data_IF_575766292145
#
_entry.id   IF_575766292145
#
_cell.length_a   1.000
_cell.length_b   1.000
_cell.length_c   1.000
_cell.angle_alpha   90.00
_cell.angle_beta   90.00
_cell.angle_gamma   90.00
#
_symmetry.space_group_name_H-M   'P 1'
#
loop_
_entity.id
_entity.type
_entity.pdbx_description
1 polymer ?
#
# COMPACT_ATOMS: atom_id res chain seq x y z
N UNK A 1 -12.99 -24.19 22.83
CA UNK A 1 -12.71 -23.97 21.64
C UNK A 1 -13.82 -23.55 20.63
N UNK A 2 -14.79 -24.42 20.36
CA UNK A 2 -16.07 -24.29 19.95
C UNK A 2 -17.03 -23.16 20.38
N UNK A 3 -16.97 -23.54 21.51
CA UNK A 3 -18.01 -21.83 22.09
C UNK A 3 -17.46 -20.90 22.18
N UNK A 4 -15.94 -20.51 22.07
CA UNK A 4 -15.43 -19.45 22.26
C UNK A 4 -16.08 -19.10 20.36
N UNK A 5 -15.42 -19.65 19.07
CA UNK A 5 -15.83 -19.50 17.76
C UNK A 5 -17.12 -19.02 17.67
N UNK A 6 -17.73 -19.76 18.27
CA UNK A 6 -19.24 -19.50 18.09
C UNK A 6 -20.03 -18.12 18.90
N UNK A 7 -19.35 -17.76 20.22
CA UNK A 7 -19.85 -16.46 20.73
C UNK A 7 -18.84 -15.28 20.25
N UNK A 8 -17.76 -15.73 19.80
CA UNK A 8 -17.68 -14.48 19.10
C UNK A 8 -16.94 -15.24 17.45
N UNK A 9 -18.12 -14.50 16.70
CA UNK A 9 -18.06 -15.10 15.30
C UNK A 9 -17.13 -14.12 14.32
N UNK A 10 -16.33 -12.77 15.20
CA UNK A 10 -15.83 -11.86 14.46
C UNK A 10 -14.22 -12.08 14.74
N UNK A 11 -13.82 -13.02 15.84
CA UNK A 11 -12.60 -13.10 16.66
C UNK A 11 -12.00 -14.05 15.88
N UNK A 12 -10.42 -13.74 15.62
CA UNK A 12 -9.51 -14.86 15.03
C UNK A 12 -8.96 -15.39 15.91
N UNK A 13 -8.94 -16.98 16.58
CA UNK A 13 -8.10 -17.98 17.23
C UNK A 13 -7.83 -18.48 16.61
N UNK A 14 -6.35 -18.62 17.53
CA UNK A 14 -5.27 -20.20 17.54
C UNK A 14 -5.14 -20.66 18.93
N UNK A 15 -5.09 -21.66 19.11
CA UNK A 15 -4.93 -22.69 20.14
C UNK A 15 -3.88 -23.46 19.52
N UNK A 16 -3.23 -23.64 21.17
CA UNK A 16 -2.59 -24.75 21.13
C UNK A 16 -2.04 -25.78 22.19
N UNK A 17 -1.31 -26.79 22.79
CA UNK A 17 -1.15 -27.62 23.72
C UNK A 17 -0.05 -27.84 23.90
N UNK A 18 0.19 -27.45 25.69
CA UNK A 18 1.65 -28.05 25.99
C UNK A 18 0.94 -29.00 27.66
N UNK A 19 1.85 -30.22 27.72
CA UNK A 19 1.98 -30.69 28.80
C UNK A 19 2.99 -30.94 29.21
N UNK A 20 3.21 -31.28 30.83
CA UNK A 20 4.37 -31.37 31.61
C UNK A 20 3.97 -32.36 32.40
N UNK A 21 4.77 -32.75 32.92
CA UNK A 21 4.97 -34.12 34.32
C UNK A 21 5.94 -32.68 35.29
N UNK A 22 7.23 -33.77 35.83
CA UNK A 22 7.95 -33.33 36.42
C UNK A 22 9.58 -33.63 35.49
N UNK A 23 10.60 -32.69 36.17
CA UNK A 23 11.93 -32.79 35.72
C UNK A 23 12.09 -34.38 36.16
N UNK A 24 13.05 -35.65 35.07
CA UNK A 24 13.08 -37.32 35.24
C UNK A 24 14.50 -36.79 35.55
N UNK A 25 14.76 -36.69 36.72
CA UNK A 25 16.02 -36.69 37.62
C UNK A 25 16.36 -37.18 39.28
N UNK A 26 16.77 -36.77 39.92
CA UNK A 26 16.72 -36.50 41.26
C UNK A 26 17.11 -35.09 41.29
N UNK A 27 17.14 -34.81 42.86
CA UNK A 27 17.38 -33.37 43.31
C UNK A 27 18.66 -33.97 43.74
N UNK A 28 19.98 -32.61 44.14
CA UNK A 28 21.28 -32.76 44.53
C UNK A 28 20.78 -32.94 45.92
N UNK A 29 21.88 -32.91 47.15
CA UNK A 29 21.71 -32.46 48.08
C UNK A 29 21.38 -31.26 48.97
N UNK A 30 20.44 -31.12 49.96
CA UNK A 30 19.53 -30.24 49.90
C UNK A 30 19.84 -28.65 49.97
N UNK A 31 21.59 -28.22 50.42
CA UNK A 31 21.95 -27.28 50.57
C UNK A 31 22.00 -26.85 49.05
N UNK A 32 22.33 -27.56 48.55
CA UNK A 32 21.88 -26.89 46.70
C UNK A 32 21.11 -27.21 45.97
N UNK A 33 19.87 -27.07 46.60
CA UNK A 33 18.40 -27.24 46.55
C UNK A 33 17.49 -26.52 47.11
N UNK A 34 18.06 -25.29 48.03
CA UNK A 34 17.39 -24.59 48.58
C UNK A 34 16.38 -25.29 50.01
N UNK A 35 17.10 -26.28 50.43
CA UNK A 35 16.82 -27.16 51.51
C UNK A 35 15.96 -28.69 51.41
N UNK A 36 15.05 -28.45 50.04
CA UNK A 36 14.53 -29.35 49.13
C UNK A 36 15.40 -30.84 49.21
N UNK A 37 15.39 -31.98 48.86
CA UNK A 37 15.57 -33.03 48.75
C UNK A 37 14.57 -34.21 48.38
N UNK A 38 14.13 -34.19 47.27
CA UNK A 38 13.30 -35.27 47.06
C UNK A 38 13.97 -35.45 45.32
N UNK A 39 13.26 -37.02 44.78
CA UNK A 39 13.05 -36.93 43.34
C UNK A 39 12.28 -36.46 42.73
N UNK A 40 12.72 -35.54 41.64
CA UNK A 40 11.22 -34.76 40.95
C UNK A 40 10.69 -35.63 40.56
N UNK A 41 11.15 -36.91 39.02
CA UNK A 41 10.63 -37.53 38.42
C UNK A 41 11.05 -38.68 38.09
N UNK A 42 10.53 -39.65 37.37
CA UNK A 42 11.34 -40.62 36.59
C UNK A 42 11.27 -40.65 34.73
N UNK A 43 12.47 -41.48 34.33
CA UNK A 43 12.93 -41.51 33.25
C UNK A 43 11.41 -41.39 32.16
N UNK A 44 10.22 -41.95 32.28
CA UNK A 44 8.98 -41.78 31.61
C UNK A 44 8.45 -40.06 31.76
N UNK A 45 8.83 -39.14 32.53
CA UNK A 45 8.18 -37.88 32.74
C UNK A 45 9.57 -37.15 32.04
N UNK A 46 8.99 -35.82 32.21
CA UNK A 46 9.39 -34.77 31.21
C UNK A 46 8.66 -33.72 31.60
N UNK A 47 9.18 -32.51 31.91
CA UNK A 47 8.95 -31.16 32.53
C UNK A 47 8.15 -30.19 31.37
N UNK A 48 8.59 -30.26 30.22
CA UNK A 48 8.03 -29.70 29.13
C UNK A 48 7.78 -29.98 27.91
N UNK A 49 6.49 -30.64 27.29
CA UNK A 49 6.40 -30.76 25.56
C UNK A 49 5.44 -29.61 25.10
N UNK A 50 5.44 -29.29 24.03
CA UNK A 50 4.90 -28.92 23.21
C UNK A 50 4.58 -30.23 22.38
N UNK A 51 2.90 -30.06 22.58
CA UNK A 51 2.31 -31.25 21.72
C UNK A 51 1.36 -30.57 20.68
N UNK A 52 1.18 -29.30 20.57
CA UNK A 52 0.74 -29.05 19.36
C UNK A 52 0.93 -27.27 19.32
N UNK A 53 1.60 -26.63 18.47
CA UNK A 53 2.23 -25.06 18.26
C UNK A 53 0.59 -24.65 18.03
N UNK A 54 0.69 -23.27 17.82
CA UNK A 54 -0.70 -22.71 17.56
C UNK A 54 -1.01 -22.65 16.18
N UNK A 55 -2.42 -22.87 16.43
CA UNK A 55 -3.33 -23.22 14.91
C UNK A 55 -4.75 -22.78 15.23
N UNK A 56 -5.15 -22.76 13.89
CA UNK A 56 -6.25 -22.39 14.40
C UNK A 56 -7.20 -23.35 13.60
N UNK A 57 -6.64 -24.74 13.35
CA UNK A 57 -7.75 -25.98 13.46
C UNK A 57 -7.96 -26.82 14.56
N UNK A 58 -9.23 -26.90 15.06
CA UNK A 58 -9.56 -27.17 16.33
C UNK A 58 -9.41 -28.50 16.36
N UNK A 59 -9.44 -29.19 15.19
CA UNK A 59 -8.97 -30.68 15.26
C UNK A 59 -7.95 -30.89 15.55
N UNK A 60 -6.87 -30.37 14.89
CA UNK A 60 -5.40 -30.48 15.57
C UNK A 60 -5.24 -30.55 16.87
N UNK A 61 -5.66 -29.07 17.90
CA UNK A 61 -5.63 -29.02 18.73
C UNK A 61 -6.56 -30.39 19.93
N UNK A 62 -8.15 -30.55 19.53
CA UNK A 62 -8.63 -31.67 20.00
C UNK A 62 -7.80 -33.35 19.88
N UNK A 63 -7.02 -33.60 18.90
CA UNK A 63 -6.50 -34.99 18.29
C UNK A 63 -5.24 -34.58 19.56
N UNK A 64 -4.68 -33.20 19.23
CA UNK A 64 -3.19 -33.15 20.90
C UNK A 64 -3.62 -33.39 22.11
N UNK A 65 -4.94 -33.23 22.51
CA UNK A 65 -5.69 -33.17 23.76
C UNK A 65 -5.70 -34.58 24.46
N UNK A 66 -6.43 -35.40 23.28
CA UNK A 66 -6.99 -36.04 22.93
C UNK A 66 -5.71 -37.82 23.00
N UNK A 67 -4.37 -37.22 23.10
CA UNK A 67 -3.25 -38.06 22.64
C UNK A 67 -2.60 -37.87 24.21
N UNK A 68 -2.69 -36.82 25.19
CA UNK A 68 -2.33 -36.75 26.39
C UNK A 68 -2.27 -37.71 27.22
N UNK A 69 -1.47 -37.76 28.08
CA UNK A 69 -0.97 -38.93 28.78
C UNK A 69 -0.60 -38.47 30.18
N UNK A 70 -1.23 -39.49 31.82
CA UNK A 70 -1.08 -38.74 32.98
C UNK A 70 0.76 -39.66 33.37
N UNK A 71 1.31 -38.64 34.03
CA UNK A 71 2.33 -39.09 34.27
C UNK A 71 2.41 -39.40 35.55
N UNK A 72 2.92 -39.48 36.59
CA UNK A 72 3.24 -39.37 38.02
C UNK A 72 4.51 -39.04 38.43
N UNK A 73 4.45 -37.85 38.67
CA UNK A 73 5.99 -37.54 38.94
C UNK A 73 6.19 -37.94 40.82
N UNK A 74 7.70 -38.08 41.30
CA UNK A 74 7.88 -39.07 42.33
C UNK A 74 7.68 -37.82 43.60
N UNK A 75 7.47 -36.43 43.81
CA UNK A 75 6.82 -35.74 44.37
C UNK A 75 5.65 -35.04 43.96
N UNK A 76 5.64 -33.70 44.87
CA UNK A 76 4.16 -33.55 45.31
C UNK A 76 4.21 -32.01 44.12
N UNK A 77 5.19 -31.28 44.10
CA UNK A 77 5.66 -30.29 43.45
C UNK A 77 5.46 -31.19 41.89
N UNK A 78 5.29 -29.59 41.39
CA UNK A 78 5.46 -30.01 39.54
C UNK A 78 6.34 -29.07 38.90
N UNK A 79 6.86 -28.99 37.35
CA UNK A 79 7.98 -28.20 36.44
C UNK A 79 6.42 -26.93 36.31
N UNK A 80 5.89 -26.58 36.70
CA UNK A 80 4.78 -25.35 36.32
C UNK A 80 5.82 -24.09 35.60
N UNK A 81 6.66 -23.85 36.67
CA UNK A 81 7.59 -22.68 36.73
C UNK A 81 8.29 -23.07 34.89
N UNK A 82 8.79 -23.84 34.36
CA UNK A 82 9.24 -24.07 33.33
C UNK A 82 8.67 -24.05 32.02
N UNK A 83 6.98 -24.32 32.34
CA UNK A 83 5.58 -24.12 31.91
C UNK A 83 5.08 -22.93 31.26
N UNK A 84 5.37 -22.10 32.14
CA UNK A 84 5.23 -20.51 32.27
C UNK A 84 6.12 -20.02 31.50
N UNK A 85 7.35 -20.53 31.70
CA UNK A 85 8.95 -19.34 30.96
C UNK A 85 8.82 -20.00 29.59
N UNK A 86 8.58 -21.27 28.85
CA UNK A 86 9.07 -21.68 27.97
C UNK A 86 7.75 -20.66 26.93
N UNK A 87 6.52 -20.26 27.90
CA UNK A 87 5.24 -19.84 27.30
C UNK A 87 5.98 -18.34 26.39
N UNK A 88 6.61 -17.75 26.48
CA UNK A 88 7.38 -16.46 26.23
C UNK A 88 8.85 -16.89 25.79
N UNK A 89 9.48 -17.47 26.76
CA UNK A 89 11.42 -17.46 25.78
C UNK A 89 11.40 -19.31 25.06
N UNK A 90 10.02 -19.84 24.81
CA UNK A 90 10.24 -20.84 24.17
C UNK A 90 9.88 -20.88 22.26
N UNK A 91 11.00 -21.42 21.59
CA UNK A 91 11.18 -21.41 20.18
C UNK A 91 9.78 -21.75 19.44
N UNK A 92 8.91 -22.50 20.21
CA UNK A 92 8.15 -23.68 19.52
C UNK A 92 6.43 -22.74 19.62
N UNK A 93 6.36 -21.75 20.43
CA UNK A 93 5.30 -21.23 21.05
C UNK A 93 5.09 -19.18 20.32
N UNK A 94 4.84 -19.39 18.96
CA UNK A 94 4.72 -17.99 18.02
C UNK A 94 3.12 -17.32 18.41
N UNK A 95 3.73 -16.82 19.28
CA UNK A 95 2.14 -15.40 19.56
C UNK A 95 2.27 -14.85 18.43
N UNK A 96 0.70 -14.39 17.91
CA UNK A 96 0.53 -13.41 16.76
C UNK A 96 0.74 -12.12 17.27
N UNK A 97 1.25 -10.78 16.59
CA UNK A 97 1.70 -10.01 16.88
C UNK A 97 0.04 -9.29 16.85
N UNK A 98 -0.12 -8.03 18.22
CA UNK A 98 -1.40 -7.59 18.23
C UNK A 98 -2.42 -8.44 18.91
N UNK A 99 -2.33 -9.69 19.30
CA UNK A 99 -3.15 -11.02 19.54
C UNK A 99 -3.07 -10.68 21.09
N UNK A 100 -4.06 -11.00 21.77
CA UNK A 100 -4.56 -11.24 23.08
C UNK A 100 -3.62 -12.71 23.39
N UNK A 101 -2.80 -12.51 23.96
CA UNK A 101 -1.87 -13.78 24.38
C UNK A 101 -2.84 -14.47 26.02
N UNK A 102 -3.11 -15.64 25.72
CA UNK A 102 -3.96 -16.21 27.32
C UNK A 102 -3.28 -17.59 27.11
N UNK A 103 -2.49 -18.36 28.96
CA UNK A 103 -2.14 -19.36 28.77
C UNK A 103 -2.74 -19.59 29.94
N UNK A 104 -3.56 -20.55 29.25
CA UNK A 104 -4.67 -21.27 30.37
C UNK A 104 -3.95 -22.59 30.76
N UNK A 105 -4.20 -22.55 32.11
CA UNK A 105 -3.05 -24.21 32.68
C UNK A 105 -3.93 -24.97 33.77
N UNK A 106 -3.86 -26.08 33.45
CA UNK A 106 -4.98 -26.88 34.62
C UNK A 106 -3.87 -27.75 35.77
N UNK A 107 -3.67 -27.96 36.68
CA UNK A 107 -2.70 -28.30 37.39
C UNK A 107 -4.16 -29.02 39.36
N UNK A 108 -2.80 -29.08 40.14
CA UNK A 108 -3.40 -29.20 41.37
C UNK A 108 -2.20 -28.98 42.30
N UNK A 109 -1.00 -29.17 42.55
CA UNK A 109 -0.20 -28.30 43.13
C UNK A 109 0.68 -27.14 42.77
N UNK A 110 1.82 -27.34 43.44
CA UNK A 110 2.81 -25.65 43.72
C UNK A 110 3.76 -26.28 42.69
N UNK A 111 4.36 -24.84 41.71
CA UNK A 111 5.83 -25.07 41.10
C UNK A 111 6.67 -25.40 41.86
N UNK A 112 7.93 -26.47 41.73
CA UNK A 112 8.86 -26.28 41.99
C UNK A 112 10.00 -24.49 42.10
N UNK A 113 10.14 -24.06 43.32
CA UNK A 113 10.86 -22.58 43.59
C UNK A 113 11.05 -23.28 44.95
N UNK A 114 12.34 -22.03 45.46
CA UNK A 114 12.84 -21.67 46.72
C UNK A 114 11.91 -21.28 47.57
N UNK A 115 11.07 -20.36 47.43
CA UNK A 115 10.46 -19.57 48.00
C UNK A 115 8.80 -19.17 47.76
N UNK A 116 8.15 -20.26 47.30
CA UNK A 116 6.56 -20.02 46.29
C UNK A 116 5.84 -19.23 47.73
N UNK A 117 6.14 -18.87 48.84
CA UNK A 117 5.49 -17.75 49.71
C UNK A 117 5.64 -16.38 50.03
N UNK A 118 6.61 -16.17 48.82
CA UNK A 118 7.02 -14.57 48.51
C UNK A 118 5.81 -13.77 47.88
N UNK A 119 5.50 -12.92 47.91
CA UNK A 119 4.27 -12.12 47.45
C UNK A 119 2.77 -12.75 47.22
N UNK A 120 2.65 -13.95 48.87
CA UNK A 120 1.49 -14.49 49.23
C UNK A 120 0.66 -13.70 49.88
N UNK A 121 -0.27 -13.29 50.41
CA UNK A 121 -0.94 -12.57 51.15
C UNK A 121 -1.43 -13.65 52.24
N UNK A 122 -0.85 -12.58 53.76
CA UNK A 122 -1.24 -13.56 54.92
C UNK A 122 0.20 -14.64 55.24
N UNK A 123 1.27 -14.44 54.11
CA UNK A 123 2.79 -15.68 54.30
C UNK A 123 4.29 -14.78 54.69
N UNK A 124 4.29 -14.97 55.71
CA UNK A 124 5.54 -14.28 55.78
C UNK A 124 7.23 -15.10 55.98
N UNK A 125 6.62 -16.62 55.54
CA UNK A 125 7.78 -17.95 56.22
C UNK A 125 8.06 -17.84 54.69
N UNK A 126 9.41 -18.66 54.23
CA UNK A 126 10.15 -19.14 53.20
C UNK A 126 9.73 -20.41 53.35
N UNK A 127 9.06 -21.10 52.40
CA UNK A 127 8.43 -22.33 52.03
C UNK A 127 9.50 -22.75 50.84
N UNK A 128 10.31 -23.51 50.48
CA UNK A 128 11.27 -23.85 49.55
C UNK A 128 10.34 -25.47 49.04
N UNK A 129 9.85 -25.29 47.50
CA UNK A 129 9.29 -26.79 46.81
C UNK A 129 10.60 -27.13 46.36
N UNK A 130 11.68 -26.62 46.24
CA UNK A 130 12.87 -27.24 45.83
C UNK A 130 13.11 -26.42 44.40
N UNK A 131 14.48 -26.32 43.87
CA UNK A 131 14.68 -25.44 42.34
C UNK A 131 14.14 -25.77 41.54
N UNK A 132 13.77 -25.11 40.34
CA UNK A 132 13.29 -25.66 39.05
C UNK A 132 14.55 -25.63 38.30
N UNK A 133 15.29 -26.59 37.49
CA UNK A 133 17.12 -26.33 37.10
C UNK A 133 16.81 -26.04 35.78
N UNK A 134 15.68 -25.50 35.24
CA UNK A 134 15.40 -24.71 33.89
C UNK A 134 16.03 -25.62 32.73
N UNK A 135 16.32 -25.69 31.24
CA UNK A 135 16.25 -26.31 30.36
C UNK A 135 17.19 -27.38 30.46
N UNK A 136 18.75 -27.21 30.99
CA UNK A 136 19.45 -28.25 30.52
C UNK A 136 19.39 -29.27 31.89
N UNK A 137 18.29 -29.17 32.94
CA UNK A 137 18.00 -29.89 33.98
C UNK A 137 19.13 -30.00 35.29
N UNK A 138 20.18 -29.09 35.18
CA UNK A 138 20.81 -29.19 36.31
C UNK A 138 20.75 -28.04 36.80
N UNK A 139 21.36 -28.59 38.27
CA UNK A 139 21.42 -26.99 39.01
C UNK A 139 22.12 -26.28 39.44
N UNK A 140 21.83 -25.03 39.40
CA UNK A 140 22.87 -24.17 40.11
C UNK A 140 23.47 -23.36 39.07
N UNK A 141 22.78 -23.72 37.91
CA UNK A 141 23.30 -22.86 36.63
C UNK A 141 22.67 -21.66 36.09
N UNK A 142 23.41 -21.34 34.95
CA UNK A 142 22.59 -19.76 34.97
C UNK A 142 21.00 -19.55 33.63
N UNK A 143 20.85 -21.01 33.58
CA UNK A 143 19.20 -21.45 33.13
C UNK A 143 18.22 -21.53 34.28
N UNK A 144 18.72 -21.54 35.60
CA UNK A 144 17.83 -22.03 36.88
C UNK A 144 16.62 -21.13 36.98
N UNK A 145 15.70 -22.07 37.31
CA UNK A 145 14.25 -20.90 37.29
C UNK A 145 13.99 -20.07 38.43
N UNK A 146 13.75 -19.09 38.58
CA UNK A 146 12.81 -18.92 39.84
C UNK A 146 11.22 -18.03 39.42
N UNK A 147 10.43 -18.52 40.07
CA UNK A 147 9.02 -18.66 40.29
C UNK A 147 8.68 -17.06 39.59
N UNK A 148 9.35 -15.52 40.01
CA UNK A 148 8.95 -14.86 40.87
C UNK A 148 9.33 -13.84 39.04
N UNK A 149 10.22 -14.07 38.93
CA UNK A 149 11.09 -13.68 37.86
C UNK A 149 10.68 -14.10 36.48
N UNK A 150 9.94 -15.50 36.58
CA UNK A 150 8.76 -16.24 35.61
C UNK A 150 7.64 -15.30 35.13
N UNK A 151 7.08 -15.52 36.75
CA UNK A 151 5.76 -14.40 36.49
C UNK A 151 5.75 -13.03 35.80
N UNK A 152 6.64 -12.28 36.62
CA UNK A 152 7.25 -11.34 35.73
C UNK A 152 7.36 -11.18 33.88
N UNK A 153 8.21 -12.03 33.93
CA UNK A 153 8.45 -12.63 32.40
C UNK A 153 6.91 -12.74 31.81
N UNK A 154 6.09 -13.24 32.51
CA UNK A 154 4.46 -13.05 31.43
C UNK A 154 4.18 -11.92 31.37
N UNK A 155 3.87 -10.91 32.43
CA UNK A 155 3.75 -9.61 32.56
C UNK A 155 4.49 -8.78 31.10
N UNK A 156 6.07 -8.84 31.34
CA UNK A 156 6.58 -7.81 30.07
C UNK A 156 5.87 -8.64 28.62
N UNK A 157 5.84 -9.70 28.70
CA UNK A 157 5.40 -10.13 27.61
C UNK A 157 4.06 -10.33 27.35
N UNK A 158 3.35 -9.26 27.86
CA UNK A 158 1.87 -9.25 28.00
C UNK A 158 1.14 -11.06 27.86
N UNK A 159 1.31 -11.81 28.72
CA UNK A 159 0.79 -13.26 28.94
C UNK A 159 -0.06 -13.09 29.57
N UNK A 160 -1.24 -13.56 29.46
CA UNK A 160 -2.33 -13.43 30.72
C UNK A 160 -2.26 -14.88 31.52
N UNK A 161 -2.43 -15.35 32.43
CA UNK A 161 -2.21 -16.70 33.01
C UNK A 161 -4.00 -16.75 33.85
N UNK A 162 -4.45 -18.01 32.96
CA UNK A 162 -5.53 -18.41 33.74
C UNK A 162 -5.26 -19.69 33.98
N UNK A 163 -5.46 -19.45 35.34
CA UNK A 163 -5.14 -20.99 36.24
C UNK A 163 -6.58 -21.90 36.73
N UNK A 164 -6.93 -23.02 36.39
CA UNK A 164 -8.01 -23.56 36.82
C UNK A 164 -6.87 -24.93 37.80
N UNK A 165 -7.18 -24.69 39.20
CA UNK A 165 -6.45 -24.81 39.89
C UNK A 165 -7.05 -25.37 41.94
N UNK A 166 -6.84 -26.16 42.15
CA UNK A 166 -7.43 -26.59 44.12
C UNK A 166 -6.96 -25.64 45.17
N UNK A 167 -5.89 -24.85 44.66
CA UNK A 167 -4.95 -24.25 45.34
C UNK A 167 -4.84 -22.41 45.67
N UNK A 168 -4.99 -22.00 46.83
CA UNK A 168 -5.25 -20.39 46.63
C UNK A 168 -3.75 -20.05 46.21
N UNK A 169 -2.86 -20.26 46.44
CA UNK A 169 -1.61 -19.76 46.03
C UNK A 169 -1.36 -18.97 44.88
N UNK A 170 -1.67 -19.62 43.58
CA UNK A 170 -2.37 -19.25 42.15
C UNK A 170 -3.51 -17.87 41.67
N UNK A 171 -3.95 -17.56 43.10
CA UNK A 171 -4.68 -16.25 43.25
C UNK A 171 -4.16 -15.29 42.88
N UNK A 172 -2.77 -15.21 43.93
CA UNK A 172 -1.91 -14.57 44.10
C UNK A 172 -0.88 -13.94 42.64
N UNK A 173 -0.85 -15.25 42.10
CA UNK A 173 0.37 -15.50 41.13
C UNK A 173 -0.57 -15.41 39.54
N UNK A 174 -1.48 -15.34 39.49
CA UNK A 174 -2.75 -15.20 37.97
C UNK A 174 -2.89 -13.45 38.36
N UNK A 175 -3.09 -13.00 39.55
CA UNK A 175 -3.44 -11.49 39.57
C UNK A 175 -2.12 -10.43 38.93
N UNK A 176 -0.75 -10.92 38.73
CA UNK A 176 -0.13 -10.22 38.48
C UNK A 176 -0.01 -9.82 36.81
N UNK A 177 -0.65 -11.15 36.18
CA UNK A 177 -0.93 -11.33 34.82
C UNK A 177 -2.35 -10.23 34.17
N UNK A 178 -3.18 -9.96 35.31
CA UNK A 178 -4.22 -9.71 34.89
C UNK A 178 -5.38 -10.81 35.03
N UNK A 179 -4.54 -11.66 34.82
CA UNK A 179 -5.43 -13.10 35.01
C UNK A 179 -6.61 -13.20 35.80
N UNK A 180 -6.84 -14.76 35.81
CA UNK A 180 -7.66 -15.46 36.83
C UNK A 180 -7.52 -16.85 37.57
N UNK A 181 -7.86 -17.13 38.43
CA UNK A 181 -8.45 -18.29 39.06
C UNK A 181 -9.53 -18.86 39.28
N UNK A 182 -9.47 -20.05 38.91
CA UNK A 182 -10.45 -21.08 38.61
C UNK A 182 -10.58 -22.41 39.48
N UNK A 183 -11.68 -22.63 40.33
CA UNK A 183 -11.11 -24.00 41.46
C UNK A 183 -11.94 -24.88 40.99
N UNK A 184 -10.70 -25.89 40.23
CA UNK A 184 -10.67 -27.17 39.63
C UNK A 184 -11.91 -28.56 40.27
N UNK A 185 -12.71 -28.03 42.20
CA UNK A 185 -13.42 -28.55 42.51
C UNK A 185 -14.86 -28.08 41.91
N UNK A 186 -14.75 -27.21 41.53
CA UNK A 186 -16.50 -26.43 41.11
C UNK A 186 -17.13 -27.53 40.29
N UNK A 187 -18.43 -28.06 40.37
CA UNK A 187 -19.48 -28.16 39.63
C UNK A 187 -19.76 -27.43 38.24
N UNK A 188 -19.43 -26.62 38.34
CA UNK A 188 -19.53 -25.28 36.93
C UNK A 188 -17.87 -25.48 36.24
N UNK A 189 -16.42 -25.88 36.66
CA UNK A 189 -15.12 -25.40 36.03
C UNK A 189 -15.47 -24.97 34.61
N UNK A 190 -16.37 -25.83 33.96
CA UNK A 190 -16.10 -25.91 32.41
C UNK A 190 -16.07 -24.35 31.74
N UNK A 191 -17.73 -24.30 32.38
CA UNK A 191 -18.46 -23.19 32.24
C UNK A 191 -17.89 -21.28 32.93
N UNK A 192 -16.98 -21.86 34.16
CA UNK A 192 -16.15 -21.33 35.01
C UNK A 192 -14.82 -20.79 33.87
N UNK A 193 -14.00 -21.57 33.31
CA UNK A 193 -13.30 -21.31 32.33
C UNK A 193 -13.49 -20.53 31.10
N UNK A 194 -14.41 -21.30 30.48
CA UNK A 194 -15.31 -20.48 29.52
C UNK A 194 -15.64 -19.17 29.79
N UNK A 195 -16.37 -18.66 30.71
CA UNK A 195 -16.19 -17.90 30.99
C UNK A 195 -15.20 -16.73 30.71
N UNK A 196 -14.00 -16.79 31.92
CA UNK A 196 -13.21 -16.55 32.65
C UNK A 196 -12.31 -16.04 30.81
N UNK A 197 -11.97 -16.87 30.03
CA UNK A 197 -11.49 -17.15 28.92
C UNK A 197 -12.07 -15.88 28.15
N UNK A 198 -13.35 -15.98 27.98
CA UNK A 198 -14.09 -15.05 27.02
C UNK A 198 -13.90 -13.65 27.73
N UNK A 199 -14.33 -13.14 29.03
CA UNK A 199 -14.27 -12.35 29.73
C UNK A 199 -12.78 -11.33 29.22
N UNK A 200 -11.65 -12.40 29.49
CA UNK A 200 -10.12 -11.79 29.11
C UNK A 200 -10.13 -11.55 27.58
N UNK A 201 -10.54 -11.83 26.64
CA UNK A 201 -10.72 -11.75 25.33
C UNK A 201 -11.77 -10.40 25.33
N UNK A 202 -12.67 -10.08 26.12
CA UNK A 202 -13.79 -8.79 25.59
C UNK A 202 -13.74 -7.97 26.59
N UNK A 203 -12.79 -8.04 27.54
CA UNK A 203 -12.57 -6.71 28.39
C UNK A 203 -11.80 -5.68 28.09
N UNK A 204 -11.25 -5.69 27.16
CA UNK A 204 -10.57 -4.21 26.54
C UNK A 204 -11.16 -3.61 25.15
N UNK A 205 -10.95 -2.70 25.31
CA UNK A 205 -11.70 -1.45 24.53
C UNK A 205 -11.01 -1.49 23.36
N UNK A 206 -10.72 -1.62 21.74
CA UNK A 206 -9.76 -1.48 20.78
C UNK A 206 -10.24 -0.01 20.97
N UNK A 207 -9.11 0.93 20.60
CA UNK A 207 -9.21 2.78 20.46
C UNK A 207 -9.01 2.37 19.19
N UNK A 208 -8.96 3.87 18.12
CA UNK A 208 -8.25 4.33 17.42
C UNK A 208 -8.68 3.67 16.16
N UNK A 209 -9.81 2.67 15.97
CA UNK A 209 -10.39 2.00 14.64
C UNK A 209 -10.34 2.71 13.86
N UNK A 210 -9.54 3.02 12.34
CA UNK A 210 -9.54 3.66 11.14
C UNK A 210 -9.50 3.26 10.47
N UNK A 211 -9.65 3.41 8.93
CA UNK A 211 -9.05 2.61 7.56
C UNK A 211 -7.83 3.25 7.09
N UNK A 212 -6.92 2.39 7.16
CA UNK A 212 -5.69 2.77 6.63
C UNK A 212 -5.12 1.84 5.20
N UNK A 213 -3.76 1.74 5.15
CA UNK A 213 -2.87 0.95 4.54
C UNK A 213 -1.39 0.54 5.42
N UNK A 214 -0.90 -0.33 5.42
CA UNK A 214 0.26 -0.88 5.86
C UNK A 214 1.43 -0.27 4.72
N UNK A 215 1.19 0.33 3.39
CA UNK A 215 2.08 0.68 2.27
C UNK A 215 2.02 2.06 2.29
N UNK A 216 3.61 2.25 3.06
CA UNK A 216 3.84 4.12 3.52
C UNK A 216 3.42 4.62 1.91
N UNK A 217 3.69 4.17 1.00
CA UNK A 217 3.30 5.18 -0.37
C UNK A 217 1.92 5.72 -0.49
N UNK A 218 0.92 4.92 0.11
CA UNK A 218 -0.30 5.15 0.05
C UNK A 218 -1.16 5.60 0.87
N UNK A 219 -0.01 5.43 1.86
CA UNK A 219 -0.70 5.92 3.21
C UNK A 219 -1.58 7.46 4.03
N UNK A 220 -0.78 8.49 2.84
CA UNK A 220 -1.50 9.67 2.74
C UNK A 220 -3.03 9.83 1.83
N UNK A 221 -3.71 8.65 0.98
CA UNK A 221 -4.06 8.25 0.35
C UNK A 221 -5.51 7.92 0.74
N UNK A 222 -5.73 7.67 1.87
CA UNK A 222 -6.83 6.70 2.18
C UNK A 222 -7.29 7.44 3.83
N UNK A 223 -8.19 7.57 4.17
CA UNK A 223 -8.91 8.40 5.50
C UNK A 223 -10.19 7.73 5.75
N UNK A 224 -10.38 7.56 6.93
CA UNK A 224 -11.58 7.30 7.53
C UNK A 224 -12.11 8.10 9.11
N UNK A 225 -13.37 8.24 9.44
CA UNK A 225 -13.43 8.60 10.36
C UNK A 225 -12.75 7.75 11.75
N UNK A 226 -12.38 7.71 12.88
CA UNK A 226 -11.45 7.11 13.94
C UNK A 226 -13.17 6.69 15.09
N UNK A 227 -12.82 5.04 15.34
CA UNK A 227 -13.75 4.37 15.96
C UNK A 227 -12.92 3.95 17.54
N UNK A 228 -13.43 4.46 18.62
CA UNK A 228 -13.31 4.27 19.64
C UNK A 228 -14.45 3.51 20.64
N UNK A 229 -13.91 2.42 21.67
CA UNK A 229 -14.51 1.80 22.62
C UNK A 229 -15.27 0.61 21.97
N UNK A 230 -14.32 0.26 20.89
CA UNK A 230 -14.99 -0.98 20.33
C UNK A 230 -14.79 -2.26 20.90
N UNK A 231 -15.51 -3.19 21.33
CA UNK A 231 -15.32 -5.03 21.59
C UNK A 231 -15.07 -5.70 20.55
N UNK A 232 -14.13 -6.60 20.83
CA UNK A 232 -13.73 -7.53 19.97
C UNK A 232 -15.14 -8.39 19.78
N UNK A 233 -15.68 -8.93 18.55
CA UNK A 233 -16.90 -9.41 18.12
C UNK A 233 -17.84 -8.29 17.73
N UNK A 234 -17.86 -6.95 17.67
CA UNK A 234 -18.10 -6.01 18.00
C UNK A 234 -18.28 -5.76 16.20
N UNK A 235 -19.79 -5.51 15.14
CA UNK A 235 -19.52 -5.21 13.79
C UNK A 235 -19.58 -3.52 13.90
N UNK A 236 -18.53 -2.97 13.05
CA UNK A 236 -18.09 -1.85 13.15
C UNK A 236 -17.97 -1.25 11.19
N UNK A 237 -18.92 -0.91 11.46
CA UNK A 237 -18.91 0.11 9.85
C UNK A 237 -17.83 1.68 9.65
N UNK A 238 -17.66 1.44 8.55
CA UNK A 238 -16.44 2.41 8.18
C UNK A 238 -16.77 3.05 6.47
N UNK A 239 -16.86 4.41 6.81
CA UNK A 239 -16.41 5.15 4.97
C UNK A 239 -15.48 5.71 5.47
N UNK A 240 -15.01 4.91 4.16
CA UNK A 240 -13.06 5.41 3.65
C UNK A 240 -13.29 6.24 2.66
N UNK A 241 -12.64 6.97 3.12
CA UNK A 241 -12.41 7.89 1.68
C UNK A 241 -10.46 7.39 1.11
N UNK A 242 -10.48 7.38 -0.03
CA UNK A 242 -9.16 7.65 -1.22
C UNK A 242 -9.05 8.54 -1.95
N UNK A 243 -8.38 9.57 -1.55
CA UNK A 243 -7.83 10.69 -2.80
C UNK A 243 -6.36 10.34 -2.87
N UNK A 244 -5.85 10.36 -4.01
CA UNK A 244 -4.43 10.84 -4.51
C UNK A 244 -4.73 12.04 -4.20
N UNK A 245 -3.25 12.39 -3.88
CA UNK A 245 -2.68 13.41 -3.47
C UNK A 245 -2.25 14.45 -4.87
N UNK A 246 -2.49 15.88 -4.89
CA UNK A 246 -1.83 16.50 -5.88
C UNK A 246 -0.56 16.27 -6.47
N UNK A 247 -0.20 15.91 -7.95
CA UNK A 247 0.93 15.42 -8.20
C UNK A 247 1.25 13.56 -8.32
N UNK A 248 0.21 12.68 -7.45
CA UNK A 248 0.23 11.23 -8.01
C UNK A 248 0.32 11.29 -9.37
N UNK A 249 1.47 9.81 -9.53
CA UNK A 249 1.57 9.36 -11.26
C UNK A 249 0.67 9.06 -11.73
N UNK A 250 0.20 9.11 -13.00
CA UNK A 250 -0.46 8.68 -13.90
C UNK A 250 -0.27 7.04 -13.61
N UNK A 251 -1.34 6.51 -14.24
CA UNK A 251 -1.41 4.81 -13.95
C UNK A 251 -2.33 4.05 -13.12
N UNK A 252 -2.40 2.85 -12.90
CA UNK A 252 -3.09 2.10 -12.26
C UNK A 252 -2.34 1.95 -11.09
N UNK A 253 -2.80 1.99 -9.52
CA UNK A 253 -2.06 1.92 -8.34
C UNK A 253 -3.13 0.78 -7.71
N UNK A 254 -2.49 -0.34 -6.95
CA UNK A 254 -3.20 -1.31 -6.17
C UNK A 254 -2.62 -1.77 -5.18
N UNK A 255 -3.63 -1.49 -4.06
CA UNK A 255 -3.18 -1.93 -2.38
C UNK A 255 -3.75 -2.35 -1.60
N UNK A 256 -3.23 -2.55 -0.87
CA UNK A 256 -4.26 -3.37 0.70
C UNK A 256 -5.01 -2.48 1.33
N UNK A 257 -6.29 -2.19 1.78
CA UNK A 257 -6.67 -1.86 2.61
C UNK A 257 -6.90 -2.49 3.91
N UNK A 258 -6.79 -2.26 5.43
CA UNK A 258 -7.23 -2.50 6.17
C UNK A 258 -7.72 -1.43 7.11
N UNK A 259 -7.94 -2.14 8.49
CA UNK A 259 -8.97 -1.60 9.75
C UNK A 259 -7.57 -1.41 10.35
N UNK A 260 -7.01 -0.43 11.29
CA UNK A 260 -6.47 -0.06 12.24
C UNK A 260 -6.87 0.61 13.67
N UNK A 261 -6.02 -0.34 14.36
CA UNK A 261 -6.44 0.46 15.66
C UNK A 261 -5.14 1.39 16.16
N UNK A 262 -4.97 2.42 17.26
CA UNK A 262 -4.16 3.37 17.73
C UNK A 262 -2.16 2.53 17.94
N UNK A 263 -2.64 0.91 17.99
CA UNK A 263 -1.32 0.74 18.55
C UNK A 263 -0.20 -0.23 16.51
N UNK A 264 -1.29 0.35 15.87
CA UNK A 264 -1.26 -0.23 14.28
C UNK A 264 -1.21 -1.98 14.47
N UNK A 265 -2.00 -2.10 15.27
CA UNK A 265 -2.65 -3.65 14.38
C UNK A 265 -3.82 -3.70 13.36
N UNK A 266 -3.68 -4.93 12.84
CA UNK A 266 -4.37 -4.45 11.70
C UNK A 266 -5.41 -5.59 11.87
N UNK A 267 -6.75 -5.26 11.05
CA UNK A 267 -8.21 -5.73 11.02
C UNK A 267 -9.19 -6.17 9.94
N UNK A 268 -9.48 -7.22 9.89
CA UNK A 268 -10.37 -7.02 8.37
C UNK A 268 -9.97 -6.83 7.28
N UNK A 269 -8.77 -8.34 7.38
CA UNK A 269 -7.38 -8.37 6.19
C UNK A 269 -8.29 -8.50 5.14
N UNK A 270 -7.01 -7.87 4.10
CA UNK A 270 -8.27 -8.71 2.58
C UNK A 270 -8.86 -7.97 1.57
N UNK A 271 -8.45 -6.76 1.94
CA UNK A 271 -9.55 -5.34 1.09
C UNK A 271 -8.27 -4.56 0.20
N UNK A 272 -8.94 -4.96 -0.74
CA UNK A 272 -7.96 -4.04 -1.84
C UNK A 272 -8.73 -3.11 -2.69
N UNK A 273 -7.99 -1.68 -3.18
CA UNK A 273 -8.11 -0.66 -3.82
C UNK A 273 -7.55 -0.50 -4.59
N UNK A 274 -8.58 -0.38 -5.91
CA UNK A 274 -7.85 0.35 -7.09
C UNK A 274 -8.17 1.60 -7.46
N UNK A 275 -7.25 2.24 -8.23
CA UNK A 275 -7.18 3.06 -8.42
C UNK A 275 -6.20 3.83 -10.00
N UNK A 276 -7.29 4.41 -10.61
CA UNK A 276 -7.14 4.86 -11.93
C UNK A 276 -6.83 6.18 -11.90
N UNK A 277 -5.37 6.84 -12.11
CA UNK A 277 -5.05 8.11 -12.66
C UNK A 277 -5.02 8.56 -13.51
N UNK A 278 -5.69 9.31 -14.73
CA UNK A 278 -5.40 9.96 -15.93
C UNK A 278 -4.67 11.15 -15.91
N UNK A 279 -3.71 11.37 -16.53
CA UNK A 279 -3.62 12.88 -16.96
C UNK A 279 -4.04 13.81 -18.48
N UNK A 280 -4.60 14.19 -18.26
CA UNK A 280 -4.89 14.50 -19.64
C UNK A 280 -4.39 15.60 -20.42
N UNK A 281 -3.53 15.43 -21.17
CA UNK A 281 -2.51 16.67 -21.25
C UNK A 281 -3.50 17.54 -22.15
N UNK A 282 -3.95 18.87 -21.95
CA UNK A 282 -4.55 19.50 -23.03
C UNK A 282 -4.15 20.06 -24.73
N UNK A 283 -4.82 18.95 -25.72
CA UNK A 283 -4.54 18.93 -27.28
C UNK A 283 -4.49 20.66 -27.46
N UNK A 284 -3.76 21.61 -28.13
CA UNK A 284 -4.11 22.85 -28.28
C UNK A 284 -4.64 22.75 -30.18
N UNK A 285 -5.28 23.49 -30.38
CA UNK A 285 -5.68 23.65 -31.88
C UNK A 285 -4.68 23.81 -32.98
N UNK A 286 -3.05 24.10 -32.26
CA UNK A 286 -2.15 24.73 -33.24
C UNK A 286 -1.55 22.96 -33.54
N UNK A 287 -1.53 22.50 -32.29
CA UNK A 287 -0.65 21.11 -32.50
C UNK A 287 -1.52 20.10 -33.74
N UNK A 288 -2.49 20.53 -33.88
CA UNK A 288 -3.24 19.36 -34.81
C UNK A 288 -3.35 20.02 -36.20
N UNK A 289 -3.17 21.19 -36.09
CA UNK A 289 -3.60 22.12 -37.54
C UNK A 289 -2.79 21.35 -39.12
N UNK A 290 -3.73 20.98 -40.13
CA UNK A 290 -3.16 20.76 -41.04
C UNK A 290 -3.91 21.33 -42.50
N UNK A 291 -3.54 21.34 -43.70
CA UNK A 291 -3.82 22.12 -44.90
C UNK A 291 -5.16 21.31 -45.64
N UNK A 292 -6.15 22.09 -45.58
CA UNK A 292 -7.25 20.74 -46.07
C UNK A 292 -6.68 20.20 -47.27
N UNK A 293 -5.36 21.22 -48.31
CA UNK A 293 -5.14 19.93 -49.29
C UNK A 293 -3.75 20.75 -49.38
N UNK A 294 -2.72 19.47 -49.08
CA UNK A 294 -1.08 19.81 -48.95
C UNK A 294 -0.47 19.79 -50.04
N UNK A 295 -1.23 19.25 -51.26
CA UNK A 295 -0.79 19.19 -52.12
C UNK A 295 -2.04 20.31 -53.82
N UNK A 296 -1.65 21.09 -54.78
CA UNK A 296 -2.16 21.68 -55.52
C UNK A 296 -1.21 21.01 -56.89
N UNK A 297 -2.34 20.28 -57.60
CA UNK A 297 -1.88 20.04 -58.97
C UNK A 297 -3.17 19.67 -60.06
N UNK A 298 -3.49 20.43 -61.43
CA UNK A 298 -1.79 20.37 -62.83
C UNK A 298 -2.01 21.68 -62.39
N UNK A 299 -0.81 22.37 -62.81
CA UNK A 299 -0.09 23.79 -62.83
C UNK A 299 -1.10 24.58 -64.01
N UNK A 300 -1.99 24.99 -63.71
CA UNK A 300 -2.91 25.31 -64.91
C UNK A 300 -2.86 26.70 -64.42
N UNK A 301 -2.54 27.81 -64.00
CA UNK A 301 -2.57 28.86 -63.44
C UNK A 301 -3.81 29.86 -62.47
N UNK A 302 -4.69 28.65 -61.88
CA UNK A 302 -5.70 29.01 -61.49
C UNK A 302 -5.65 29.00 -60.15
N UNK A 303 -6.38 29.76 -59.35
CA UNK A 303 -6.32 29.87 -57.88
C UNK A 303 -7.17 28.59 -57.15
N UNK A 304 -6.51 28.24 -56.21
CA UNK A 304 -7.37 27.08 -55.74
C UNK A 304 -7.80 27.25 -54.34
N UNK A 305 -8.71 26.71 -53.45
CA UNK A 305 -9.02 27.10 -52.38
C UNK A 305 -8.90 25.93 -51.39
N UNK A 306 -7.93 26.54 -50.49
CA UNK A 306 -7.49 26.07 -49.46
C UNK A 306 -7.87 26.22 -47.95
N UNK A 307 -7.76 25.46 -46.81
CA UNK A 307 -7.93 26.06 -45.65
C UNK A 307 -7.08 25.07 -44.58
N UNK A 308 -7.68 25.65 -43.15
CA UNK A 308 -6.47 25.32 -41.75
C UNK A 308 -7.92 23.95 -41.51
N UNK A 309 -7.48 23.05 -40.81
CA UNK A 309 -8.19 22.26 -40.43
C UNK A 309 -7.50 21.42 -38.89
N UNK A 310 -8.72 21.88 -37.97
CA UNK A 310 -8.03 21.38 -36.72
C UNK A 310 -8.84 20.68 -35.73
N UNK A 311 -8.03 20.28 -34.16
CA UNK A 311 -9.36 19.93 -32.89
C UNK A 311 -9.71 21.17 -32.64
N UNK A 312 -10.95 21.61 -32.25
CA UNK A 312 -11.69 22.28 -31.47
C UNK A 312 -11.44 24.03 -31.75
N UNK A 313 -11.11 24.46 -32.75
CA UNK A 313 -11.00 25.94 -33.20
C UNK A 313 -12.57 26.43 -32.99
N UNK A 314 -12.59 27.62 -32.24
CA UNK A 314 -13.63 28.56 -32.24
C UNK A 314 -13.54 29.63 -33.73
N UNK A 315 -12.53 29.83 -33.45
CA UNK A 315 -11.74 30.60 -35.24
C UNK A 315 -10.78 30.16 -35.10
N UNK A 316 -10.08 30.35 -36.21
CA UNK A 316 -9.10 30.15 -37.24
C UNK A 316 -8.86 31.93 -38.51
N UNK A 317 -7.58 32.39 -38.01
CA UNK A 317 -7.54 33.57 -39.20
C UNK A 317 -5.79 33.44 -39.25
N UNK A 318 -5.89 33.30 -40.78
CA UNK A 318 -4.93 33.56 -41.74
C UNK A 318 -4.05 34.24 -41.56
N UNK A 319 -2.61 34.64 -41.12
CA UNK A 319 -1.98 35.93 -40.81
C UNK A 319 -1.08 36.04 -42.30
N UNK A 320 -0.51 35.24 -42.33
CA UNK A 320 -0.03 35.16 -44.31
C UNK A 320 0.18 34.21 -45.04
N UNK A 321 0.47 34.54 -46.57
CA UNK A 321 1.02 33.68 -47.02
C UNK A 321 1.98 33.68 -47.70
N UNK A 322 2.75 32.53 -47.71
CA UNK A 322 4.36 32.97 -48.34
C UNK A 322 4.89 31.75 -48.95
N UNK A 323 5.30 32.27 -50.26
CA UNK A 323 5.78 31.29 -50.98
C UNK A 323 7.50 31.45 -51.20
N UNK A 324 8.21 30.25 -52.02
CA UNK A 324 9.72 29.98 -51.52
C UNK A 324 9.89 30.04 -53.33
N UNK A 325 9.64 30.35 -54.06
CA UNK A 325 9.26 31.15 -55.56
C UNK A 325 9.43 32.93 -55.59
N UNK A 326 9.79 33.21 -56.61
CA UNK A 326 9.57 34.79 -57.03
C UNK A 326 8.05 35.00 -57.72
N UNK A 327 7.44 36.21 -57.00
CA UNK A 327 6.35 36.27 -57.48
C UNK A 327 6.29 36.67 -59.42
N UNK A 328 7.16 36.90 -59.86
CA UNK A 328 6.84 37.03 -61.41
C UNK A 328 8.65 36.68 -61.69
N UNK A 329 8.53 35.08 -62.18
CA UNK A 329 9.60 34.59 -62.72
C UNK A 329 9.69 34.30 -64.56
N UNK A 330 10.41 34.12 -64.71
CA UNK A 330 10.50 33.27 -66.25
C UNK A 330 9.54 32.35 -66.88
N UNK A 331 8.48 32.22 -67.26
CA UNK A 331 7.46 31.55 -67.64
C UNK A 331 6.51 30.80 -66.95
N UNK A 332 6.09 32.00 -66.47
CA UNK A 332 4.97 32.22 -65.28
C UNK A 332 3.78 32.07 -65.56
N UNK A 333 3.88 33.34 -67.03
CA UNK A 333 2.79 33.50 -67.20
C UNK A 333 2.47 35.18 -66.60
N UNK A 334 3.33 35.89 -65.78
CA UNK A 334 3.16 37.08 -65.10
C UNK A 334 1.92 36.96 -63.96
N UNK A 335 1.31 35.92 -63.76
CA UNK A 335 0.18 36.08 -63.18
C UNK A 335 -0.03 36.26 -61.32
N UNK A 336 0.66 37.85 -60.85
CA UNK A 336 1.06 38.40 -59.72
C UNK A 336 -0.97 38.41 -59.29
N UNK A 337 -1.48 38.55 -58.06
CA UNK A 337 -0.93 38.04 -56.60
C UNK A 337 -1.07 35.94 -56.88
N UNK A 338 -0.49 35.70 -55.76
CA UNK A 338 -0.14 33.86 -55.83
C UNK A 338 -1.11 33.42 -54.99
N UNK A 339 -1.24 34.24 -53.66
CA UNK A 339 -2.20 34.34 -52.51
C UNK A 339 -3.02 34.72 -52.37
N UNK A 340 -4.62 34.69 -52.08
CA UNK A 340 -5.42 35.57 -51.01
C UNK A 340 -5.83 35.15 -50.28
N UNK A 341 -5.98 35.63 -48.96
CA UNK A 341 -6.56 35.47 -47.51
C UNK A 341 -7.82 35.61 -47.79
N UNK A 342 -9.01 34.72 -47.10
CA UNK A 342 -10.12 34.74 -46.96
C UNK A 342 -10.75 34.93 -45.77
N UNK A 343 -11.49 35.04 -45.63
CA UNK A 343 -12.15 34.70 -44.34
C UNK A 343 -12.41 33.23 -43.55
N UNK A 344 -12.46 32.90 -42.19
CA UNK A 344 -12.85 31.67 -41.41
C UNK A 344 -11.55 30.22 -42.17
N UNK A 345 -10.99 31.10 -41.88
CA UNK A 345 -8.86 29.85 -42.29
C UNK A 345 -9.26 29.45 -43.68
N UNK A 346 -9.68 30.05 -44.33
CA UNK A 346 -9.73 29.85 -45.99
C UNK A 346 -9.02 30.82 -46.44
N UNK A 347 -7.69 30.56 -47.43
CA UNK A 347 -7.02 30.92 -48.41
C UNK A 347 -6.97 30.37 -49.68
N UNK A 348 -6.71 31.21 -51.05
CA UNK A 348 -6.61 30.86 -52.04
C UNK A 348 -5.08 30.56 -52.18
N UNK A 349 -4.83 29.58 -53.20
CA UNK A 349 -3.29 29.60 -53.16
C UNK A 349 -3.18 29.53 -54.85
N UNK A 350 -2.47 29.88 -55.66
CA UNK A 350 -2.50 29.91 -57.28
C UNK A 350 -1.66 28.22 -57.52
N UNK A 351 -2.13 27.60 -58.56
CA UNK A 351 -1.47 26.22 -58.92
C UNK A 351 -0.69 26.95 -59.85
N UNK A 352 0.50 27.07 -59.22
CA UNK A 352 1.52 26.94 -60.15
C UNK A 352 3.09 27.00 -59.86
N UNK A 353 4.24 27.26 -60.69
CA UNK A 353 5.27 27.19 -60.11
C UNK A 353 5.97 27.48 -61.47
N UNK A 354 7.53 27.34 -61.06
CA UNK A 354 8.25 27.80 -62.12
C UNK A 354 8.44 26.70 -62.77
N UNK A 355 8.54 26.35 -64.62
CA UNK A 355 9.09 26.00 -65.69
C UNK A 355 10.20 25.23 -65.47
N UNK A 356 11.42 26.54 -64.94
CA UNK A 356 12.72 25.74 -64.95
C UNK A 356 13.28 25.39 -63.79
N UNK A 357 12.57 25.36 -62.69
CA UNK A 357 12.84 25.26 -61.20
C UNK A 357 12.88 22.81 -60.92
N UNK A 358 13.10 22.61 -60.16
CA UNK A 358 12.75 21.23 -59.93
C UNK A 358 12.67 20.75 -58.54
N UNK A 359 12.21 21.79 -57.90
CA UNK A 359 11.60 21.80 -56.54
C UNK A 359 10.31 21.58 -56.25
N UNK A 360 9.89 22.38 -57.23
CA UNK A 360 8.06 22.62 -57.34
C UNK A 360 8.04 24.09 -56.34
N UNK A 361 7.07 24.60 -56.22
CA UNK A 361 6.81 25.75 -55.45
C UNK A 361 5.72 25.49 -53.80
N UNK A 362 6.09 25.73 -52.87
CA UNK A 362 5.64 25.53 -51.48
C UNK A 362 4.93 26.66 -51.03
N UNK A 363 3.86 26.97 -51.05
CA UNK A 363 3.59 28.17 -49.78
C UNK A 363 3.25 27.49 -48.41
N UNK A 364 3.69 28.79 -47.49
CA UNK A 364 3.39 28.78 -46.37
C UNK A 364 2.71 29.32 -45.69
N UNK A 365 1.63 28.96 -45.02
CA UNK A 365 0.23 29.43 -44.40
C UNK A 365 0.50 29.55 -43.02
N UNK A 366 0.41 31.14 -42.31
CA UNK A 366 0.52 31.20 -40.81
C UNK A 366 -0.75 31.08 -40.70
N UNK A 367 -1.23 31.10 -39.31
CA UNK A 367 -2.50 31.31 -38.96
C UNK A 367 -2.64 31.44 -37.35
N UNK A 368 -3.25 32.28 -36.50
CA UNK A 368 -3.85 32.15 -35.48
C UNK A 368 -5.23 31.40 -35.08
N UNK A 369 -4.89 30.50 -34.08
CA UNK A 369 -6.33 29.52 -34.02
C UNK A 369 -6.48 29.73 -32.11
N UNK A 370 -7.66 29.90 -32.23
CA UNK A 370 -8.46 30.36 -30.87
C UNK A 370 -9.75 28.97 -30.18
N UNK A 371 -9.15 28.84 -29.10
CA UNK A 371 -10.27 27.77 -28.74
C UNK A 371 -11.32 28.95 -27.68
N UNK A 372 -11.59 30.02 -27.83
CA UNK A 372 -12.25 31.41 -27.17
C UNK A 372 -11.65 32.12 -25.99
N UNK A 373 -10.93 30.89 -25.14
CA UNK A 373 -10.12 31.58 -23.22
C UNK A 373 -8.93 30.89 -24.50
N UNK A 374 -8.23 30.66 -25.39
CA UNK A 374 -6.67 30.93 -25.37
C UNK A 374 -6.27 31.06 -27.16
N UNK A 375 -5.20 31.09 -27.12
CA UNK A 375 -5.22 31.48 -28.70
C UNK A 375 -3.42 31.10 -28.62
N UNK A 376 -3.24 30.42 -30.06
CA UNK A 376 -1.79 29.91 -30.64
C UNK A 376 -1.50 30.37 -31.89
N UNK A 377 -0.75 30.10 -32.50
CA UNK A 377 -0.03 30.93 -34.01
C UNK A 377 0.63 29.19 -33.94
N UNK A 378 0.51 28.77 -36.02
CA UNK A 378 0.92 28.16 -36.23
C UNK A 378 1.15 28.03 -37.81
N UNK A 379 1.93 27.38 -38.59
CA UNK A 379 1.97 27.15 -40.19
C UNK A 379 1.46 25.90 -40.65
N UNK A 380 1.06 25.63 -41.91
CA UNK A 380 0.86 24.76 -42.65
C UNK A 380 1.52 24.91 -44.31
N UNK A 381 2.10 24.12 -44.74
CA UNK A 381 2.71 23.86 -45.88
C UNK A 381 1.81 22.89 -46.98
N UNK A 382 1.78 23.89 -48.40
CA UNK A 382 0.80 23.52 -49.60
C UNK A 382 2.69 23.21 -50.57
N UNK A 383 2.21 22.68 -51.33
CA UNK A 383 3.01 21.87 -52.01
C UNK A 383 2.40 22.25 -53.54
N UNK A 384 2.95 22.36 -55.03
CA UNK A 384 2.41 22.36 -55.69
C UNK A 384 3.72 22.40 -56.83
N UNK A 385 3.78 20.56 -56.93
CA UNK A 385 5.27 20.19 -56.91
C UNK A 385 5.00 19.90 -59.23
N UNK A 386 6.65 20.04 -59.20
CA UNK A 386 7.01 20.13 -60.44
C UNK A 386 6.58 18.68 -61.17
N UNK A 387 6.94 17.71 -60.71
CA UNK A 387 6.78 16.43 -61.36
C UNK A 387 5.23 15.75 -60.16
N UNK A 388 4.08 14.99 -61.24
CA UNK A 388 2.63 14.62 -60.40
C UNK A 388 3.32 13.86 -59.14
N UNK A 389 3.88 12.98 -59.37
CA UNK A 389 4.72 11.71 -58.29
C UNK A 389 5.74 12.21 -57.14
N UNK A 390 6.24 13.61 -56.79
CA UNK A 390 7.00 14.03 -56.43
C UNK A 390 6.42 15.64 -55.34
N UNK A 391 6.71 15.18 -53.82
CA UNK A 391 6.81 16.13 -53.06
C UNK A 391 7.95 17.34 -53.49
N UNK A 392 6.69 18.78 -52.82
CA UNK A 392 8.09 19.61 -53.31
C UNK A 392 9.28 19.22 -52.28
N UNK A 393 10.69 20.35 -52.70
CA UNK A 393 11.72 19.59 -51.83
C UNK A 393 11.93 21.47 -51.39
N UNK A 394 12.93 21.63 -50.36
CA UNK A 394 13.30 22.74 -49.85
C UNK A 394 14.61 23.32 -51.14
N UNK A 395 14.05 24.43 -51.41
CA UNK A 395 15.14 25.37 -52.66
C UNK A 395 16.15 26.52 -51.66
N UNK A 396 15.89 26.12 -50.58
CA UNK A 396 16.84 27.19 -49.57
C UNK A 396 16.72 28.77 -50.24
N UNK A 397 15.12 28.95 -50.41
CA UNK A 397 15.20 30.35 -51.15
C UNK A 397 14.50 31.00 -49.32
N UNK A 398 14.25 32.33 -49.41
CA UNK A 398 13.41 32.78 -48.39
C UNK A 398 12.19 32.48 -48.87
N UNK A 399 11.14 32.50 -47.77
CA UNK A 399 9.56 32.73 -48.31
C UNK A 399 9.10 33.78 -48.04
N UNK A 400 8.21 34.08 -49.40
CA UNK A 400 8.18 35.91 -49.67
C UNK A 400 6.61 35.89 -49.83
N UNK A 401 5.75 37.12 -49.27
CA UNK A 401 4.55 37.54 -49.26
C UNK A 401 3.86 36.85 -50.77
N UNK A 402 2.81 36.15 -50.72
CA UNK A 402 2.04 35.91 -51.86
C UNK A 402 1.02 36.53 -51.86
N UNK A 403 0.47 37.50 -51.13
CA UNK A 403 -0.74 38.18 -51.43
C UNK A 403 -0.41 39.38 -52.50
N UNK A 404 0.64 39.87 -52.50
CA UNK A 404 1.08 41.35 -52.93
C UNK A 404 1.27 41.46 -54.68
N UNK A 405 1.14 42.61 -55.50
CA UNK A 405 1.17 42.46 -56.68
C UNK A 405 2.83 43.07 -56.84
N UNK A 406 2.77 42.66 -58.11
CA UNK A 406 4.63 42.44 -58.86
C UNK A 406 4.64 44.70 -58.88
N UNK A 407 5.52 44.98 -58.31
CA UNK A 407 5.37 46.76 -58.94
C UNK A 407 5.49 46.53 -60.37
N UNK A 408 5.12 47.01 -61.41
CA UNK A 408 5.63 47.21 -62.57
C UNK A 408 6.41 48.65 -62.45
N UNK A 409 7.86 48.50 -63.39
CA UNK A 409 8.66 49.69 -63.35
C UNK A 409 7.92 49.94 -64.70
N UNK A 410 7.33 51.78 -64.34
CA UNK A 410 6.77 52.32 -66.00
C UNK A 410 8.16 52.36 -66.32
N UNK A 411 8.37 52.69 -67.47
CA UNK A 411 9.31 53.09 -68.56
C UNK A 411 8.61 54.99 -68.74
N UNK A 412 9.30 55.61 -67.49
CA UNK A 412 9.30 57.15 -68.10
C UNK A 412 10.44 57.37 -69.10
N UNK A 413 10.22 57.66 -70.54
CA UNK A 413 10.62 58.29 -71.84
C UNK A 413 11.02 59.52 -71.20
N UNK A 414 12.17 60.35 -71.27
CA UNK A 414 12.63 61.42 -70.94
C UNK A 414 12.32 62.67 -72.04
N UNK A 415 11.57 63.38 -71.48
CA UNK A 415 11.40 65.16 -72.17
C UNK A 415 12.65 65.59 -72.12
N UNK A 416 13.36 66.02 -72.77
CA UNK A 416 14.09 67.22 -72.40
C UNK A 416 13.62 68.38 -73.21
N UNK A 417 13.81 69.44 -72.56
CA UNK A 417 13.39 70.84 -72.96
C UNK A 417 13.51 72.04 -71.62
N UNK A 418 14.95 71.75 -71.57
CA UNK A 418 15.58 73.49 -71.72
C UNK A 418 14.74 74.69 -70.86
N UNK A 419 16.02 75.22 -69.85
CA UNK A 419 16.23 76.43 -69.68
C UNK A 419 17.22 76.57 -70.23
N UNK A 420 17.18 78.25 -71.07
CA UNK A 420 18.87 78.61 -71.31
C UNK A 420 19.39 79.51 -70.56
N UNK A 421 20.65 80.67 -71.01
CA UNK A 421 20.78 81.79 -70.72
C UNK A 421 21.89 82.07 -72.10
N UNK A 422 21.92 83.05 -72.45
CA UNK A 422 22.04 83.79 -74.06
C UNK A 422 22.08 83.04 -74.80
#
# INVERSE_FOLDING_TARGET
>A
MNTLKNDLPGADFKFGVVSYMDYPLMSPAATANCGYSNRYGVNTDYAYRLDQSLTATTVDVSNAINRLRLGNGEDDPESYTRVLYESYSGPGIVWRDGARRILLNFGDNVPHDCNINEGIPGKSDTLSTGKDPGRDGLFNTDDDLDLHDVLQGLVENNIMMIQAHSTEYWLAWTSQTGGAFVLTSSGSLVRDVIKVVKDALTSNEINGLHVGTADNRYKSWVSSDTVNGALPGDEVTFVATIKPPAGATEGLHTFDVNVFDDNEVAYGLNHRAEITIQCTVPTTPCDTAAASRSMVWPPNHKMVQVGIETVDPTTIAILAIEQNEPLDGNGDGRTSPDGQILSGGLALVRAERSGSGTTGRTYRIKFEASSGTDKCEGAVTICVPHDRSRLCTDNGRPFIDSTTEVETRSKLCGNNKKNGNI
#
